data_IF_372440925275
#
_entry.id   IF_372440925275
#
_cell.length_a   1.000
_cell.length_b   1.000
_cell.length_c   1.000
_cell.angle_alpha   90.00
_cell.angle_beta   90.00
_cell.angle_gamma   90.00
#
_symmetry.space_group_name_H-M   'P 1'
#
loop_
_entity.id
_entity.type
_entity.pdbx_description
1 polymer ?
#
# COMPACT_ATOMS: atom_id res chain seq x y z
N UNK A 1 -12.39 26.38 3.60
CA UNK A 1 -11.15 26.91 3.93
C UNK A 1 -10.75 27.96 4.59
N UNK A 2 -10.78 29.04 3.64
CA UNK A 2 -10.80 30.65 3.75
C UNK A 2 -11.12 31.07 5.25
N UNK A 3 -12.64 30.57 5.93
CA UNK A 3 -13.19 30.99 7.00
C UNK A 3 -12.70 30.32 8.11
N UNK A 4 -11.81 29.31 7.88
CA UNK A 4 -11.24 28.34 8.95
C UNK A 4 -9.76 29.03 9.39
N UNK A 5 -9.02 29.14 8.08
CA UNK A 5 -7.70 30.27 8.06
C UNK A 5 -7.94 31.57 9.06
N UNK A 6 -8.86 32.28 9.10
CA UNK A 6 -9.03 33.32 9.20
C UNK A 6 -9.15 33.56 10.58
N UNK A 7 -9.56 32.59 11.23
CA UNK A 7 -10.07 32.57 12.94
C UNK A 7 -9.33 32.23 14.20
N UNK A 8 -7.92 32.13 13.60
CA UNK A 8 -6.62 31.22 14.21
C UNK A 8 -5.57 32.62 14.96
N UNK A 9 -5.94 32.34 15.97
CA UNK A 9 -5.07 33.31 17.20
C UNK A 9 -3.41 33.02 16.59
N UNK A 10 -2.80 34.12 16.80
CA UNK A 10 -1.44 33.98 16.82
C UNK A 10 -0.57 32.92 18.11
N UNK A 11 -1.28 32.51 19.14
CA UNK A 11 -0.69 31.85 20.27
C UNK A 11 -0.88 30.31 19.84
N UNK A 12 -1.90 30.18 18.77
CA UNK A 12 -2.26 29.06 18.75
C UNK A 12 -1.61 28.23 17.60
N UNK A 13 -1.32 29.37 16.69
CA UNK A 13 -0.13 28.94 15.82
C UNK A 13 1.16 28.24 16.14
N UNK A 14 1.33 28.88 17.07
CA UNK A 14 3.03 28.48 17.82
C UNK A 14 2.91 27.20 18.43
N UNK A 15 1.82 26.91 19.35
CA UNK A 15 1.37 25.65 19.94
C UNK A 15 1.45 24.62 18.96
N UNK A 16 0.76 24.83 17.76
CA UNK A 16 -0.07 23.61 16.31
C UNK A 16 1.63 23.49 15.94
N UNK A 17 2.29 23.93 15.20
CA UNK A 17 3.92 24.15 14.77
C UNK A 17 4.32 23.05 15.86
N UNK A 18 4.37 22.88 17.12
CA UNK A 18 5.20 22.06 17.82
C UNK A 18 5.11 20.94 17.61
N UNK A 19 3.52 20.20 17.33
CA UNK A 19 3.35 19.06 17.57
C UNK A 19 2.82 18.14 15.82
N UNK A 20 3.21 18.84 14.82
CA UNK A 20 3.53 19.07 13.37
C UNK A 20 4.57 17.75 12.88
N UNK A 21 4.70 16.79 12.69
CA UNK A 21 5.08 15.45 12.18
C UNK A 21 5.66 15.99 10.65
N UNK A 22 6.61 16.18 10.38
CA UNK A 22 7.11 16.18 8.95
C UNK A 22 6.42 14.68 8.12
N UNK A 23 6.13 14.78 7.03
CA UNK A 23 6.27 13.68 6.13
C UNK A 23 7.47 13.24 5.86
N UNK A 24 7.48 11.55 5.50
CA UNK A 24 8.52 11.03 4.93
C UNK A 24 9.12 11.46 4.00
N UNK A 25 10.31 11.49 3.64
CA UNK A 25 11.34 11.78 2.33
C UNK A 25 10.25 11.11 0.88
N UNK A 26 10.09 9.59 1.41
CA UNK A 26 9.27 9.05 -0.13
C UNK A 26 7.78 9.46 0.11
N UNK A 27 6.98 9.59 1.06
CA UNK A 27 5.62 10.50 1.13
C UNK A 27 5.52 11.48 0.24
N UNK A 28 7.01 12.64 0.68
CA UNK A 28 6.84 13.72 0.24
C UNK A 28 6.92 13.76 -1.77
N UNK A 29 8.24 12.85 -1.97
CA UNK A 29 8.08 12.62 -3.48
C UNK A 29 6.69 12.24 -4.08
N UNK A 30 6.19 11.29 -3.41
CA UNK A 30 4.47 10.68 -4.31
C UNK A 30 3.61 11.97 -3.58
N UNK A 31 3.52 13.05 -3.11
CA UNK A 31 2.91 14.07 -3.26
C UNK A 31 2.64 14.75 -3.63
N UNK A 32 4.00 15.10 -4.64
CA UNK A 32 4.66 16.15 -5.98
C UNK A 32 3.82 16.27 -6.96
N UNK A 33 3.21 17.56 -7.53
CA UNK A 33 2.55 17.51 -8.50
C UNK A 33 2.88 16.45 -10.14
N UNK A 34 4.31 16.15 -9.92
CA UNK A 34 4.78 15.30 -11.12
C UNK A 34 4.37 14.08 -10.72
N UNK A 35 4.77 13.43 -9.18
CA UNK A 35 4.06 12.21 -8.71
C UNK A 35 3.23 12.10 -7.92
N UNK A 36 1.75 11.70 -8.28
CA UNK A 36 0.79 11.85 -7.21
C UNK A 36 0.21 10.54 -6.83
N UNK A 37 0.83 9.05 -6.49
CA UNK A 37 0.47 8.15 -6.07
C UNK A 37 -0.51 7.39 -5.60
N UNK A 38 -1.69 6.91 -6.14
CA UNK A 38 -2.88 6.70 -5.05
C UNK A 38 -2.41 4.77 -5.53
N UNK A 39 -2.99 4.16 -4.73
CA UNK A 39 -3.33 2.87 -4.00
C UNK A 39 -4.55 2.49 -4.10
N UNK A 40 -5.04 1.80 -5.02
CA UNK A 40 -6.47 1.15 -5.00
C UNK A 40 -6.77 -0.32 -4.66
N UNK A 41 -7.37 -0.41 -3.74
CA UNK A 41 -7.76 -1.99 -2.95
C UNK A 41 -9.02 -1.95 -3.61
N UNK A 42 -9.22 -3.29 -4.30
CA UNK A 42 -10.73 -3.85 -4.52
C UNK A 42 -11.23 -4.60 -4.25
N UNK A 43 -12.43 -4.93 -3.26
CA UNK A 43 -13.03 -6.14 -2.47
C UNK A 43 -14.39 -6.40 -3.34
N UNK A 44 -14.51 -7.87 -4.23
CA UNK A 44 -15.31 -8.35 -4.52
C UNK A 44 -15.86 -9.31 -3.58
N UNK A 45 -17.65 -8.66 -3.14
CA UNK A 45 -17.99 -9.57 -1.92
C UNK A 45 -19.14 -10.49 -2.78
N UNK A 46 -19.70 -11.71 -2.01
CA UNK A 46 -21.02 -12.43 -2.44
C UNK A 46 -21.94 -11.90 -1.76
N UNK A 47 -22.06 -11.47 -1.15
CA UNK A 47 -23.01 -10.81 -0.54
C UNK A 47 -23.45 -8.63 -0.07
N UNK A 48 -24.21 -8.46 -0.28
CA UNK A 48 -24.34 -6.88 0.22
C UNK A 48 -23.94 -6.40 1.02
N UNK A 49 -23.36 -5.56 1.14
CA UNK A 49 -22.35 -4.58 2.20
C UNK A 49 -23.45 -3.85 2.92
N UNK A 50 -23.55 -4.04 4.25
CA UNK A 50 -24.29 -3.04 5.15
C UNK A 50 -23.21 -1.75 4.99
N UNK A 51 -23.64 -0.48 4.56
CA UNK A 51 -22.12 0.58 4.80
C UNK A 51 -22.51 1.06 6.50
N UNK A 52 -23.40 1.12 6.96
CA UNK A 52 -23.85 1.17 8.56
C UNK A 52 -22.62 0.90 9.59
N UNK A 53 -22.91 -0.93 9.16
CA UNK A 53 -21.87 -1.37 10.29
C UNK A 53 -20.58 -1.30 9.29
N UNK A 54 -20.34 -1.43 8.04
CA UNK A 54 -19.00 -1.33 7.65
C UNK A 54 -17.79 0.59 8.61
N UNK A 55 -19.10 1.60 8.43
CA UNK A 55 -18.92 2.87 8.87
C UNK A 55 -18.29 2.93 10.32
N UNK A 56 -18.84 1.73 11.28
CA UNK A 56 -17.97 1.73 12.52
C UNK A 56 -17.38 0.88 12.47
N UNK A 57 -16.97 -0.27 11.73
CA UNK A 57 -15.30 -0.99 11.37
C UNK A 57 -14.47 -0.32 11.09
N UNK A 58 -14.57 1.05 10.32
CA UNK A 58 -13.83 1.96 10.05
C UNK A 58 -13.42 2.83 11.45
N UNK A 59 -14.65 3.55 11.74
CA UNK A 59 -14.44 3.82 13.22
C UNK A 59 -13.65 3.57 14.64
N UNK A 60 -13.80 2.04 14.31
CA UNK A 60 -13.92 2.08 16.02
C UNK A 60 -12.38 0.81 15.74
N UNK A 61 -12.16 0.28 14.53
CA UNK A 61 -11.19 -0.65 14.35
C UNK A 61 -10.16 0.22 13.42
N UNK A 62 -10.27 0.42 11.94
CA UNK A 62 -9.39 1.10 11.02
C UNK A 62 -9.11 2.53 11.68
N UNK A 63 -9.70 2.97 11.87
CA UNK A 63 -8.77 4.68 12.51
C UNK A 63 -8.01 4.50 13.73
N UNK A 64 -8.41 3.64 14.52
CA UNK A 64 -7.50 3.32 15.98
C UNK A 64 -6.16 2.22 15.30
N UNK A 65 -6.12 1.77 14.60
CA UNK A 65 -5.06 1.14 14.11
C UNK A 65 -4.12 1.19 13.11
N UNK A 66 -3.97 2.34 12.32
CA UNK A 66 -3.35 3.40 11.84
C UNK A 66 -3.67 4.64 12.18
N UNK A 67 -3.01 5.52 13.15
CA UNK A 67 -3.17 6.56 13.42
C UNK A 67 -2.58 7.74 11.84
N UNK A 68 -2.32 7.19 10.83
CA UNK A 68 -1.94 8.42 9.74
C UNK A 68 -4.06 8.72 9.18
N UNK A 69 -4.56 7.84 9.05
CA UNK A 69 -5.85 7.31 8.22
C UNK A 69 -6.57 8.87 9.50
N UNK A 70 -5.98 9.32 10.35
CA UNK A 70 -6.76 10.01 11.39
C UNK A 70 -5.91 11.78 11.21
N UNK A 71 -4.79 11.54 9.91
CA UNK A 71 -4.36 13.22 9.80
C UNK A 71 -4.58 13.34 8.35
N UNK A 72 -4.34 15.15 8.46
CA UNK A 72 -4.66 15.72 7.14
C UNK A 72 -3.26 15.86 7.06
N UNK A 73 -2.89 15.78 5.23
CA UNK A 73 -1.24 16.71 4.78
C UNK A 73 -1.82 18.15 4.78
N UNK A 74 -1.21 18.75 5.61
CA UNK A 74 -0.62 20.34 5.33
C UNK A 74 1.03 20.37 4.90
N UNK A 75 1.11 21.60 4.44
CA UNK A 75 1.95 22.53 3.46
C UNK A 75 2.03 23.38 4.52
N UNK A 76 3.73 23.75 5.05
CA UNK A 76 4.11 24.52 5.46
C UNK A 76 4.68 25.67 4.73
N UNK A 77 5.34 27.04 5.26
CA UNK A 77 5.77 28.25 4.74
C UNK A 77 6.59 28.37 3.62
N UNK A 78 7.74 26.88 4.08
CA UNK A 78 8.73 26.45 3.49
C UNK A 78 8.54 25.36 2.40
N UNK A 79 7.29 25.31 2.11
CA UNK A 79 6.79 24.05 1.01
C UNK A 79 7.36 22.39 1.65
N UNK A 80 7.46 22.37 2.76
CA UNK A 80 7.51 20.83 3.74
C UNK A 80 6.23 20.23 3.96
N UNK A 81 6.11 19.02 3.78
CA UNK A 81 4.72 18.64 3.95
C UNK A 81 4.91 17.98 5.74
N UNK A 82 3.68 17.88 6.15
CA UNK A 82 3.48 17.79 7.46
C UNK A 82 1.93 16.92 7.92
N UNK A 83 1.85 15.85 8.79
CA UNK A 83 0.73 15.34 9.12
C UNK A 83 0.31 15.89 9.99
N UNK A 84 -1.10 16.44 9.85
CA UNK A 84 -2.17 17.25 11.21
C UNK A 84 -3.06 16.17 11.37
N UNK A 85 -3.17 15.71 12.38
CA UNK A 85 -4.01 15.15 13.43
C UNK A 85 -5.01 15.83 13.64
N UNK A 86 -6.25 15.17 12.97
CA UNK A 86 -7.94 15.68 13.38
C UNK A 86 -8.70 15.03 13.84
N UNK A 87 -9.91 15.37 13.89
CA UNK A 87 -11.18 14.51 14.12
C UNK A 87 -11.75 13.98 12.94
N UNK A 88 -11.79 13.00 12.39
CA UNK A 88 -12.50 12.62 11.10
C UNK A 88 -14.10 12.26 11.15
N UNK A 89 -14.40 13.49 10.04
CA UNK A 89 -15.52 12.82 9.68
C UNK A 89 -15.92 11.99 9.04
N UNK A 90 -16.57 10.60 9.47
CA UNK A 90 -16.34 8.94 7.90
C UNK A 90 -17.39 9.53 6.96
N UNK A 91 -18.10 10.17 7.17
CA UNK A 91 -19.02 10.79 6.42
C UNK A 91 -19.08 11.26 5.03
N UNK A 92 -17.83 11.88 5.14
CA UNK A 92 -17.02 12.73 4.16
C UNK A 92 -15.92 11.72 3.40
N UNK A 93 -15.97 10.67 4.17
CA UNK A 93 -15.34 9.64 3.32
C UNK A 93 -15.53 8.39 2.59
N UNK A 94 -16.96 8.21 2.55
CA UNK A 94 -17.85 7.03 2.45
C UNK A 94 -18.78 7.54 1.11
N UNK A 95 -18.65 6.84 0.32
CA UNK A 95 -19.41 7.32 -1.20
C UNK A 95 -20.47 5.68 -1.54
N UNK A 96 -21.13 6.34 -1.91
CA UNK A 96 -22.29 5.47 -2.22
C UNK A 96 -23.12 5.53 -3.50
N UNK A 97 -22.29 5.41 -4.82
CA UNK A 97 -22.79 5.83 -5.80
C UNK A 97 -24.27 5.24 -6.68
N UNK A 98 -24.99 5.70 -7.30
CA UNK A 98 -26.02 5.57 -7.87
C UNK A 98 -26.18 5.23 -9.48
N UNK A 99 -26.39 3.89 -9.91
CA UNK A 99 -26.28 3.85 -11.05
C UNK A 99 -27.56 3.39 -11.73
N UNK A 100 -27.48 3.78 -12.74
CA UNK A 100 -29.00 3.72 -14.22
C UNK A 100 -29.62 1.96 -13.63
N UNK A 101 -30.86 2.15 -13.15
CA UNK A 101 -31.76 1.08 -12.54
C UNK A 101 -31.58 -0.12 -13.94
N UNK A 102 -31.97 -1.33 -13.94
CA UNK A 102 -32.45 -2.28 -14.97
C UNK A 102 -31.34 -3.09 -15.97
N UNK A 103 -30.36 -2.88 -15.76
CA UNK A 103 -29.25 -3.91 -16.37
C UNK A 103 -29.20 -5.10 -15.54
N UNK A 104 -28.75 -5.86 -16.53
CA UNK A 104 -29.03 -7.55 -16.42
C UNK A 104 -27.60 -7.87 -15.23
N UNK A 105 -26.40 -7.10 -15.77
CA UNK A 105 -24.80 -7.01 -15.33
C UNK A 105 -24.69 -5.68 -15.04
N UNK A 106 -23.83 -5.28 -13.91
CA UNK A 106 -23.19 -3.84 -13.57
C UNK A 106 -21.45 -4.32 -14.01
N UNK A 107 -21.15 -4.83 -14.55
CA UNK A 107 -19.64 -5.04 -15.04
C UNK A 107 -19.00 -3.77 -15.64
N UNK A 108 -19.76 -3.43 -16.72
CA UNK A 108 -18.88 -2.04 -17.21
C UNK A 108 -19.23 -0.94 -16.52
N UNK A 109 -20.10 -0.15 -15.86
CA UNK A 109 -20.40 0.55 -15.27
C UNK A 109 -19.20 0.33 -13.32
N UNK A 110 -19.42 -0.63 -13.10
CA UNK A 110 -18.39 -0.69 -11.98
C UNK A 110 -16.83 -0.88 -12.54
N UNK A 111 -16.41 -1.45 -13.67
CA UNK A 111 -15.25 -1.22 -14.08
C UNK A 111 -14.79 0.05 -14.56
N UNK A 112 -15.67 1.14 -15.63
CA UNK A 112 -15.48 2.78 -15.49
C UNK A 112 -15.54 3.54 -14.28
N UNK A 113 -16.44 2.86 -13.58
CA UNK A 113 -16.41 4.16 -12.10
C UNK A 113 -14.76 3.33 -11.28
N UNK A 114 -14.86 2.62 -11.60
CA UNK A 114 -13.36 2.00 -10.72
C UNK A 114 -12.16 2.88 -11.70
N UNK A 115 -12.14 2.52 -12.82
CA UNK A 115 -11.32 3.40 -13.48
C UNK A 115 -11.19 5.12 -13.39
N UNK A 116 -12.72 5.82 -13.18
CA UNK A 116 -12.84 7.17 -12.96
C UNK A 116 -12.22 7.56 -11.69
N UNK A 117 -12.53 6.47 -10.78
CA UNK A 117 -11.39 6.68 -9.87
C UNK A 117 -10.07 7.10 -9.53
N UNK A 118 -9.56 5.90 -9.82
CA UNK A 118 -7.82 6.06 -10.08
C UNK A 118 -7.44 7.01 -10.76
N UNK A 119 -8.00 7.69 -11.92
CA UNK A 119 -7.82 9.22 -12.71
C UNK A 119 -8.07 10.62 -11.70
N UNK A 120 -8.80 10.42 -10.48
CA UNK A 120 -9.46 11.28 -9.70
C UNK A 120 -8.55 11.73 -8.57
N UNK A 121 -7.88 12.74 -8.79
CA UNK A 121 -7.26 12.91 -7.17
C UNK A 121 -8.02 13.10 -6.40
N UNK A 122 -7.27 12.48 -4.88
CA UNK A 122 -7.94 12.81 -3.31
C UNK A 122 -7.94 14.41 -3.07
N UNK A 123 -8.66 14.98 -2.16
CA UNK A 123 -9.20 16.05 -1.92
C UNK A 123 -8.23 16.23 -0.64
N UNK A 124 -7.32 17.20 -0.98
CA UNK A 124 -6.39 17.14 -0.44
C UNK A 124 -6.77 18.06 1.26
N UNK A 125 -7.95 18.59 1.23
CA UNK A 125 -8.58 19.20 2.53
C UNK A 125 -9.21 18.21 3.84
N UNK A 126 -9.25 16.76 3.20
CA UNK A 126 -9.49 15.93 4.19
C UNK A 126 -8.32 14.43 3.77
N UNK A 127 -8.33 13.58 5.03
CA UNK A 127 -7.55 12.72 4.91
C UNK A 127 -7.72 11.64 3.74
N UNK A 128 -6.27 11.40 3.05
CA UNK A 128 -6.23 10.93 1.56
C UNK A 128 -6.90 9.48 1.43
N UNK A 129 -7.58 9.50 1.93
CA UNK A 129 -8.29 7.93 1.95
C UNK A 129 -10.17 8.50 1.53
N UNK A 130 -10.42 6.80 0.66
CA UNK A 130 -11.85 6.74 0.45
C UNK A 130 -12.14 5.77 0.17
N UNK A 131 -13.57 5.31 0.83
CA UNK A 131 -14.49 3.91 0.45
C UNK A 131 -15.76 4.48 -0.62
N UNK A 132 -15.44 3.65 -0.80
CA UNK A 132 -16.78 3.40 -2.14
C UNK A 132 -17.40 2.50 -2.30
N UNK A 133 -18.92 2.07 -1.90
CA UNK A 133 -19.57 1.07 -2.10
C UNK A 133 -20.13 0.57 -2.77
N UNK A 134 -19.98 -0.37 -3.57
CA UNK A 134 -20.91 -0.42 -5.32
C UNK A 134 -22.29 -2.17 -4.72
N UNK A 135 -23.07 -1.60 -4.23
CA UNK A 135 -23.70 -3.05 -3.99
C UNK A 135 -24.61 -3.12 -5.30
N UNK A 136 -24.07 -3.21 -6.24
CA UNK A 136 -24.13 -4.13 -7.54
C UNK A 136 -23.83 -5.01 -7.91
N UNK A 137 -24.68 -5.99 -8.70
CA UNK A 137 -24.75 -7.34 -9.25
C UNK A 137 -23.70 -7.50 -10.20
N UNK A 138 -22.68 -7.71 -9.94
CA UNK A 138 -21.38 -7.98 -11.31
C UNK A 138 -21.52 -10.07 -11.96
N UNK A 139 -20.72 -9.82 -12.85
CA UNK A 139 -20.90 -11.10 -13.00
C UNK A 139 -20.11 -12.58 -12.04
N UNK A 140 -19.26 -11.08 -11.21
CA UNK A 140 -18.15 -12.14 -10.26
C UNK A 140 -18.82 -12.04 -8.76
N UNK A 141 -19.64 -11.05 -8.72
CA UNK A 141 -19.88 -10.90 -7.10
C UNK A 141 -20.83 -9.46 -6.91
N UNK A 142 -21.63 -9.61 -6.14
CA UNK A 142 -23.15 -9.14 -5.46
C UNK A 142 -22.63 -7.45 -4.77
N UNK A 143 -22.07 -7.85 -4.22
CA UNK A 143 -21.16 -6.10 -3.93
C UNK A 143 -19.10 -5.71 -4.34
N UNK A 144 -19.35 -4.22 -4.58
CA UNK A 144 -17.90 -3.88 -4.65
C UNK A 144 -17.94 -2.90 -3.57
N UNK A 145 -16.20 -3.20 -2.52
CA UNK A 145 -15.63 -2.30 -1.85
C UNK A 145 -14.46 -1.87 -2.73
N UNK A 146 -14.59 -0.60 -2.77
CA UNK A 146 -13.48 0.25 -3.91
C UNK A 146 -12.72 0.78 -2.63
N UNK A 147 -11.52 0.77 -2.22
CA UNK A 147 -10.41 1.64 -0.85
C UNK A 147 -9.19 2.39 -2.03
N UNK A 148 -9.84 3.59 -2.24
CA UNK A 148 -8.87 4.59 -2.90
C UNK A 148 -8.33 5.56 -1.71
N UNK A 149 -7.00 5.46 -1.59
CA UNK A 149 -5.85 5.93 -0.46
C UNK A 149 -4.44 6.35 -1.15
N UNK A 150 -3.69 7.19 -0.46
CA UNK A 150 -3.10 8.24 -0.99
C UNK A 150 -1.67 7.25 -0.67
N UNK A 151 -0.36 6.90 -1.58
CA UNK A 151 0.55 5.88 -1.21
C UNK A 151 1.41 6.69 0.31
N UNK A 152 1.62 7.85 0.46
CA UNK A 152 1.87 8.37 1.71
C UNK A 152 1.21 7.85 2.93
N UNK A 153 0.18 7.17 2.78
CA UNK A 153 0.05 6.62 4.28
C UNK A 153 0.25 5.42 4.45
N UNK A 154 0.88 4.79 3.70
CA UNK A 154 1.56 3.33 3.76
C UNK A 154 2.30 2.30 2.74
N UNK A 155 3.15 1.93 2.89
CA UNK A 155 3.42 1.29 2.12
C UNK A 155 2.40 -0.27 1.86
N UNK A 156 2.95 -1.26 1.07
CA UNK A 156 2.35 -2.66 0.85
C UNK A 156 2.21 -3.41 2.11
N UNK A 157 3.26 -3.38 3.06
CA UNK A 157 3.11 -3.81 4.16
C UNK A 157 1.99 -3.48 5.41
N UNK A 158 2.44 -2.28 5.43
CA UNK A 158 1.26 -1.29 6.72
C UNK A 158 -0.39 -0.99 6.06
N UNK A 159 -0.46 -1.03 4.75
CA UNK A 159 -1.65 -1.34 4.29
C UNK A 159 -2.57 -3.05 4.31
N UNK A 160 -1.53 -4.03 4.02
CA UNK A 160 -1.88 -4.99 4.58
C UNK A 160 -2.33 -5.91 6.13
N UNK A 161 -1.49 -5.10 6.69
CA UNK A 161 -1.54 -4.71 8.51
C UNK A 161 -3.03 -4.00 8.31
N UNK A 162 -3.54 -3.59 7.87
CA UNK A 162 -4.59 -2.38 8.22
C UNK A 162 -5.94 -3.43 7.83
N UNK A 163 -5.75 -4.34 6.56
CA UNK A 163 -6.38 -5.30 6.37
C UNK A 163 -6.68 -6.31 7.16
N UNK A 164 -5.63 -6.98 7.73
CA UNK A 164 -6.10 -7.73 8.65
C UNK A 164 -5.99 -7.56 10.11
N UNK A 165 -6.12 -6.30 10.59
CA UNK A 165 -6.70 -5.49 11.69
C UNK A 165 -8.34 -5.31 11.73
N UNK A 166 -8.62 -5.57 10.17
CA UNK A 166 -10.08 -5.33 9.77
C UNK A 166 -10.87 -6.28 10.06
N UNK A 167 -10.49 -7.64 9.74
CA UNK A 167 -10.85 -8.77 9.42
C UNK A 167 -10.55 -10.09 10.61
N UNK A 168 -12.02 -10.76 10.79
CA UNK A 168 -11.66 -11.74 12.15
C UNK A 168 -11.26 -13.39 11.34
N UNK A 169 -11.28 -14.14 11.95
CA UNK A 169 -11.23 -15.71 11.67
C UNK A 169 -12.76 -15.70 10.84
N UNK A 170 -12.84 -16.69 10.05
CA UNK A 170 -13.86 -17.56 9.49
C UNK A 170 -14.64 -18.21 10.25
N UNK A 171 -13.90 -19.46 10.85
CA UNK A 171 -14.69 -20.35 11.88
C UNK A 171 -15.09 -19.62 13.51
N UNK A 172 -14.20 -18.56 14.19
CA UNK A 172 -14.92 -18.59 14.70
C UNK A 172 -14.54 -16.40 15.06
N UNK A 173 -15.73 -15.74 14.75
CA UNK A 173 -15.63 -14.37 14.16
C UNK A 173 -14.97 -13.86 15.75
N UNK A 174 -15.18 -14.16 16.88
CA UNK A 174 -14.56 -13.10 18.29
C UNK A 174 -12.84 -13.29 18.24
N UNK A 175 -12.71 -14.64 17.23
CA UNK A 175 -11.14 -14.34 17.25
C UNK A 175 -10.43 -13.70 16.31
N UNK A 176 -9.37 -12.70 16.34
CA UNK A 176 -8.26 -12.39 15.72
C UNK A 176 -7.87 -12.92 14.50
N UNK A 177 -7.84 -12.64 13.35
CA UNK A 177 -7.45 -13.18 12.23
C UNK A 177 -5.55 -13.95 12.75
N UNK A 178 -5.66 -15.08 12.65
CA UNK A 178 -4.43 -15.83 12.78
C UNK A 178 -3.18 -16.39 11.71
N UNK A 179 -2.00 -16.50 11.60
CA UNK A 179 -1.03 -16.64 10.88
C UNK A 179 -0.85 -18.09 10.94
N UNK A 180 -0.74 -19.21 10.14
CA UNK A 180 0.18 -19.75 10.35
C UNK A 180 1.30 -19.74 10.84
N UNK A 181 1.96 -20.05 12.08
CA UNK A 181 3.26 -20.22 12.31
C UNK A 181 4.12 -20.92 11.54
N UNK A 182 5.60 -20.64 10.65
CA UNK A 182 6.49 -20.86 9.98
C UNK A 182 6.71 -22.02 10.62
N UNK A 183 6.75 -23.78 10.52
CA UNK A 183 7.37 -24.27 11.56
C UNK A 183 8.64 -24.21 11.37
N UNK A 184 9.76 -23.57 11.76
CA UNK A 184 10.97 -23.38 11.95
C UNK A 184 11.87 -24.48 11.57
N UNK A 185 12.22 -25.07 10.17
CA UNK A 185 13.01 -26.13 9.65
C UNK A 185 14.15 -26.15 10.78
N UNK A 186 13.89 -27.59 11.68
CA UNK A 186 14.99 -27.54 12.65
C UNK A 186 16.26 -26.93 12.40
N UNK A 187 16.72 -25.64 12.49
CA UNK A 187 18.13 -25.12 12.67
C UNK A 187 19.41 -26.78 12.78
N UNK A 188 19.29 -26.84 11.67
CA UNK A 188 20.57 -27.60 11.89
C UNK A 188 21.86 -27.24 12.55
N UNK A 189 21.75 -27.45 13.86
CA UNK A 189 23.12 -26.99 14.63
C UNK A 189 24.18 -27.83 13.86
N UNK A 190 24.31 -26.90 13.23
CA UNK A 190 25.97 -27.22 12.32
C UNK A 190 26.45 -27.79 13.50
N UNK A 191 26.97 -28.94 13.96
CA UNK A 191 27.62 -29.61 14.44
C UNK A 191 28.46 -29.53 15.06
N UNK A 192 28.93 -29.03 16.38
CA UNK A 192 29.97 -28.69 17.40
C UNK A 192 31.26 -28.22 16.19
N UNK A 193 31.69 -27.28 16.29
CA UNK A 193 33.00 -27.12 15.84
C UNK A 193 34.17 -27.80 16.69
N UNK A 194 34.09 -28.67 16.36
CA UNK A 194 35.09 -29.55 17.09
C UNK A 194 36.51 -29.21 17.15
N UNK A 195 37.13 -28.60 18.13
CA UNK A 195 38.70 -27.68 18.34
C UNK A 195 39.55 -28.37 17.31
N UNK A 196 39.33 -27.64 16.06
CA UNK A 196 40.41 -27.30 15.30
C UNK A 196 41.20 -25.95 16.10
N UNK A 197 42.75 -26.73 16.15
CA UNK A 197 43.43 -25.46 17.11
C UNK A 197 43.91 -24.53 16.07
N UNK A 198 44.73 -23.70 16.81
CA UNK A 198 44.95 -22.43 16.15
C UNK A 198 44.82 -21.78 14.15
N UNK A 199 45.13 -23.01 13.61
CA UNK A 199 45.31 -22.70 12.83
C UNK A 199 44.12 -22.85 11.87
N UNK A 200 42.63 -23.07 12.45
CA UNK A 200 41.53 -22.92 12.11
C UNK A 200 40.43 -22.06 12.43
N UNK A 201 40.92 -21.06 13.64
CA UNK A 201 40.77 -19.36 13.99
C UNK A 201 41.67 -18.91 12.87
N UNK A 202 42.60 -18.75 12.07
CA UNK A 202 43.13 -17.74 11.20
C UNK A 202 42.51 -18.23 9.87
N UNK A 203 42.31 -19.17 9.57
CA UNK A 203 41.60 -20.18 8.44
C UNK A 203 40.06 -19.34 8.24
N UNK A 204 38.94 -19.09 9.38
CA UNK A 204 37.61 -18.39 9.67
C UNK A 204 37.81 -17.14 9.64
N UNK A 205 38.58 -16.18 10.06
CA UNK A 205 39.15 -14.70 10.28
C UNK A 205 39.13 -14.54 8.62
N UNK A 206 40.60 -14.98 7.77
CA UNK A 206 40.82 -14.60 6.70
C UNK A 206 39.34 -15.24 5.38
N UNK A 207 38.88 -15.94 6.06
CA UNK A 207 37.60 -16.10 4.87
C UNK A 207 36.53 -15.12 5.43
N UNK A 208 36.41 -14.83 6.63
CA UNK A 208 35.43 -13.85 6.94
C UNK A 208 35.83 -12.60 6.28
N UNK A 209 37.04 -12.01 6.57
CA UNK A 209 37.66 -10.56 5.45
C UNK A 209 37.41 -10.95 3.87
N UNK A 210 37.71 -12.08 3.22
CA UNK A 210 37.78 -12.37 2.18
C UNK A 210 36.46 -12.11 1.71
N UNK A 211 35.29 -13.12 2.20
CA UNK A 211 34.02 -12.35 2.58
C UNK A 211 32.87 -11.11 2.33
N UNK A 212 34.07 -9.96 3.21
CA UNK A 212 33.64 -8.96 3.33
C UNK A 212 34.24 -7.98 2.20
N UNK A 213 35.03 -8.23 2.02
CA UNK A 213 35.85 -7.98 0.49
C UNK A 213 34.69 -8.54 -0.63
N UNK A 214 34.46 -9.34 -0.59
CA UNK A 214 33.68 -9.67 -1.95
C UNK A 214 32.24 -9.06 -1.99
N UNK A 215 31.70 -8.54 -0.82
CA UNK A 215 30.67 -7.93 -0.17
C UNK A 215 30.66 -6.94 -1.01
N UNK A 216 31.00 -6.10 0.11
CA UNK A 216 31.88 -4.24 -0.60
C UNK A 216 32.14 -4.00 -2.01
N UNK A 217 32.65 -5.15 -2.47
CA UNK A 217 32.88 -5.37 -4.07
C UNK A 217 31.75 -5.37 -5.02
N UNK A 218 30.70 -6.46 -4.85
CA UNK A 218 29.64 -6.33 -5.12
C UNK A 218 28.66 -5.10 -4.67
N UNK A 219 28.80 -4.43 -3.16
CA UNK A 219 27.77 -3.36 -3.59
C UNK A 219 28.21 -2.36 -4.10
N UNK A 220 29.80 -1.99 -3.94
CA UNK A 220 29.71 -0.94 -4.92
C UNK A 220 29.99 -0.94 -6.61
N UNK A 221 29.60 -2.25 -6.97
CA UNK A 221 29.69 -2.55 -8.66
C UNK A 221 28.19 -2.08 -8.62
N UNK A 222 27.29 -2.58 -7.79
CA UNK A 222 26.01 -2.59 -8.00
C UNK A 222 25.55 -0.65 -7.58
N UNK A 223 26.45 0.26 -7.08
CA UNK A 223 26.06 1.18 -7.09
C UNK A 223 26.72 2.01 -8.26
N UNK A 224 27.55 1.70 -8.57
CA UNK A 224 28.67 2.43 -9.29
C UNK A 224 27.13 2.07 -10.77
N UNK A 225 27.27 0.92 -11.15
CA UNK A 225 26.39 0.31 -12.27
C UNK A 225 24.58 0.68 -12.20
N UNK A 226 24.66 0.76 -10.91
CA UNK A 226 23.10 2.02 -10.65
C UNK A 226 22.90 3.61 -11.06
N UNK A 227 24.29 3.81 -10.41
CA UNK A 227 24.48 5.46 -11.01
C UNK A 227 24.76 5.36 -12.50
N UNK A 228 25.43 5.07 -13.21
CA UNK A 228 25.75 4.48 -14.58
C UNK A 228 24.31 4.56 -15.71
N UNK A 229 23.48 3.77 -14.73
CA UNK A 229 21.90 3.47 -15.31
C UNK A 229 21.09 4.37 -15.25
N UNK A 230 20.85 5.63 -14.04
CA UNK A 230 20.33 6.80 -13.46
C UNK A 230 20.91 7.90 -15.00
N UNK A 231 21.98 7.62 -15.22
CA UNK A 231 22.41 9.24 -15.78
C UNK A 231 23.18 9.03 -17.24
N UNK A 232 23.27 7.37 -17.72
CA UNK A 232 23.51 7.38 -18.87
C UNK A 232 22.52 6.08 -19.76
N UNK A 233 22.25 4.91 -19.00
CA UNK A 233 21.64 3.91 -19.87
C UNK A 233 19.87 4.88 -19.82
N UNK A 234 19.24 4.82 -21.20
CA UNK A 234 17.75 4.58 -21.03
C UNK A 234 17.36 3.46 -20.58
N UNK A 235 16.53 3.46 -19.96
CA UNK A 235 15.59 2.82 -19.49
C UNK A 235 15.33 1.27 -20.69
N UNK A 236 15.77 -0.10 -20.26
CA UNK A 236 15.47 -1.19 -21.32
C UNK A 236 14.29 -0.95 -21.71
N UNK A 237 13.86 -1.10 -23.10
CA UNK A 237 12.27 -0.93 -23.44
C UNK A 237 11.73 -2.58 -23.13
N UNK A 238 11.42 -2.38 -21.94
CA UNK A 238 10.13 -3.79 -21.65
C UNK A 238 9.04 -4.08 -21.79
N UNK A 239 8.17 -4.63 -21.97
CA UNK A 239 7.31 -5.11 -23.07
C UNK A 239 5.75 -3.96 -22.46
N UNK A 240 5.94 -3.82 -21.11
CA UNK A 240 5.21 -2.80 -20.15
C UNK A 240 5.42 -1.22 -20.65
N UNK A 241 6.39 -0.89 -21.10
CA UNK A 241 6.82 0.54 -21.20
C UNK A 241 6.09 0.79 -22.21
N UNK A 242 4.82 2.14 -21.70
CA UNK A 242 4.25 2.96 -22.60
C UNK A 242 5.07 4.30 -23.37
N UNK A 243 3.92 4.62 -24.65
CA UNK A 243 4.71 5.54 -25.07
C UNK A 243 4.89 7.18 -23.77
N UNK A 244 5.53 8.16 -24.34
CA UNK A 244 5.20 9.19 -23.70
C UNK A 244 4.13 9.94 -23.06
N UNK A 245 3.56 10.51 -22.19
CA UNK A 245 2.25 10.75 -22.64
C UNK A 245 0.84 9.28 -22.00
N UNK A 246 1.30 8.52 -21.78
CA UNK A 246 0.27 7.48 -21.35
C UNK A 246 -0.05 7.71 -20.08
N UNK A 247 0.55 8.43 -19.22
CA UNK A 247 -0.24 8.89 -18.15
C UNK A 247 -1.44 9.44 -17.88
N UNK A 248 -1.38 10.38 -18.75
CA UNK A 248 -2.80 11.34 -18.94
C UNK A 248 -4.04 10.83 -19.48
N UNK A 249 -3.39 9.37 -20.37
CA UNK A 249 -4.89 9.11 -21.06
C UNK A 249 -5.56 7.84 -20.22
N UNK A 250 -6.67 7.92 -20.79
CA UNK A 250 -7.79 7.21 -20.19
C UNK A 250 -7.20 5.50 -20.32
N UNK A 251 -7.56 5.27 -18.51
CA UNK A 251 -6.72 3.59 -18.07
C UNK A 251 -7.69 3.11 -18.11
N UNK A 252 -8.07 1.53 -18.98
CA UNK A 252 -8.86 0.43 -18.63
C UNK A 252 -8.10 -0.23 -17.87
N UNK A 253 -8.91 -0.93 -16.77
CA UNK A 253 -8.67 -2.18 -16.30
C UNK A 253 -9.10 -3.31 -16.70
N UNK A 254 -7.89 -3.71 -17.13
CA UNK A 254 -8.11 -5.69 -17.42
C UNK A 254 -7.85 -6.92 -16.24
N UNK A 255 -8.66 -7.14 -15.65
CA UNK A 255 -8.14 -8.12 -14.75
C UNK A 255 -8.50 -9.21 -15.38
N UNK A 256 -7.35 -10.65 -14.71
CA UNK A 256 -7.15 -12.15 -14.84
C UNK A 256 -7.88 -12.74 -14.10
N UNK A 257 -8.73 -13.66 -13.55
CA UNK A 257 -8.70 -14.32 -12.86
C UNK A 257 -8.14 -15.60 -12.54
N UNK A 258 -7.79 -16.47 -11.44
CA UNK A 258 -6.85 -17.45 -11.23
C UNK A 258 -7.36 -17.99 -10.41
N UNK A 259 -7.63 -19.14 -10.80
CA UNK A 259 -8.07 -20.72 -9.78
C UNK A 259 -6.83 -20.55 -8.60
N UNK A 260 -7.28 -20.66 -7.16
CA UNK A 260 -6.25 -20.80 -6.78
C UNK A 260 -5.68 -21.89 -6.22
N UNK A 261 -5.89 -23.33 -7.20
CA UNK A 261 -5.76 -24.34 -7.08
C UNK A 261 -4.08 -24.08 -8.10
N UNK A 262 -4.67 -23.82 -9.15
CA UNK A 262 -3.14 -23.23 -9.52
C UNK A 262 -2.41 -22.29 -9.08
N UNK A 263 -2.52 -21.29 -8.44
CA UNK A 263 -1.46 -20.54 -7.62
C UNK A 263 -0.64 -21.44 -6.52
N UNK A 264 -1.59 -22.63 -5.73
CA UNK A 264 -0.79 -23.52 -5.02
C UNK A 264 -0.04 -24.29 -5.30
N UNK A 265 -0.17 -24.40 -7.10
CA UNK A 265 0.61 -25.41 -7.59
C UNK A 265 2.22 -24.72 -8.17
N UNK A 266 2.11 -23.16 -8.34
CA UNK A 266 3.21 -22.05 -8.76
C UNK A 266 4.32 -22.02 -7.59
N UNK A 267 3.32 -22.09 -6.10
CA UNK A 267 3.63 -21.77 -4.91
C UNK A 267 4.53 -23.12 -4.28
N UNK A 268 4.23 -24.66 -4.87
CA UNK A 268 4.81 -25.58 -4.47
C UNK A 268 6.02 -26.08 -5.38
N UNK A 269 6.14 -25.25 -6.56
CA UNK A 269 6.89 -25.44 -7.45
C UNK A 269 8.67 -24.25 -7.22
N UNK A 270 7.95 -23.23 -6.93
CA UNK A 270 8.93 -22.39 -6.28
C UNK A 270 9.31 -22.61 -5.25
N UNK A 271 8.72 -23.18 -4.33
CA UNK A 271 9.24 -23.18 -3.02
C UNK A 271 9.46 -22.36 -1.99
N UNK A 272 8.18 -21.64 -2.12
CA UNK A 272 8.16 -20.01 -1.32
C UNK A 272 6.89 -19.38 -0.97
N UNK A 273 6.47 -18.93 -0.42
CA UNK A 273 5.05 -17.91 -0.17
C UNK A 273 4.96 -17.15 -1.13
N UNK A 274 4.45 -17.53 -2.41
CA UNK A 274 3.43 -16.19 -3.27
C UNK A 274 2.60 -15.54 -2.88
N UNK A 275 3.49 -14.48 -2.93
CA UNK A 275 1.97 -13.00 -2.48
C UNK A 275 1.82 -12.43 -4.11
N UNK A 276 1.22 -12.23 -4.82
CA UNK A 276 1.13 -11.44 -6.43
C UNK A 276 0.32 -10.57 -5.73
N UNK A 277 1.66 -9.74 -6.24
CA UNK A 277 1.08 -7.99 -5.61
C UNK A 277 1.33 -8.06 -7.27
N UNK A 278 0.37 -7.67 -8.03
CA UNK A 278 0.74 -7.06 -9.34
C UNK A 278 0.38 -5.31 -9.00
N UNK A 279 1.26 -4.87 -8.40
CA UNK A 279 1.35 -3.11 -8.65
C UNK A 279 1.36 -2.90 -10.40
N UNK A 280 0.29 -2.49 -10.78
CA UNK A 280 0.61 -1.62 -11.64
C UNK A 280 0.56 -0.38 -11.57
N UNK A 281 1.89 0.05 -11.82
CA UNK A 281 2.02 1.01 -12.41
C UNK A 281 1.91 1.55 -13.52
N UNK A 282 1.19 2.89 -13.36
CA UNK A 282 0.87 3.54 -14.86
C UNK A 282 1.20 4.68 -14.58
#
# INVERSE_FOLDING_TARGET
CLKFLESMDLNVEAKFIKDKEPVSPLGQTFSTSLLSVSVQAIFELEKPMDVCSTKKVIRDILLPCNPRFCCLMTEDKHGVLHWEKIDVNIDDHVFVPEFPPGQNDYDEFVNEYICNIHLTPLQKCRPLWEFHFLNYNTSSARATLIVNMHHSLGDGTSLMSLVFCCVTRADNPNLQLTFPSSKSLPRKTTSSYGSWGFPGFFYGILHGLFMLVLVMWYTISDFVISLLRMRWMEDSKMPTRGPPGIEMLPKVMSSVTFPLEEIRTIKNSVGGVTFSISLLYF
#
